data_IF_572543441584
#
_entry.id   IF_572543441584
#
_cell.length_a   1.000
_cell.length_b   1.000
_cell.length_c   1.000
_cell.angle_alpha   90.00
_cell.angle_beta   90.00
_cell.angle_gamma   90.00
#
_symmetry.space_group_name_H-M   'P 1'
#
loop_
_entity.id
_entity.type
_entity.pdbx_description
1 polymer ?
#
# COMPACT_ATOMS: atom_id res chain seq x y z
N UNK A 1 2.59 -11.76 26.54
CA UNK A 1 1.07 -12.52 26.30
C UNK A 1 0.27 -11.18 25.86
N UNK A 2 -0.13 -11.14 24.61
CA UNK A 2 -1.17 -10.17 23.90
C UNK A 2 -2.53 -11.51 23.81
N UNK A 3 -3.49 -11.11 24.76
CA UNK A 3 -4.51 -12.46 24.57
C UNK A 3 -5.32 -11.92 22.87
N UNK A 4 -5.44 -12.49 22.34
CA UNK A 4 -6.47 -12.72 21.36
C UNK A 4 -7.74 -11.61 22.17
N UNK A 5 -7.48 -10.49 21.66
CA UNK A 5 -8.85 -9.64 21.79
C UNK A 5 -9.73 -10.12 21.14
N UNK A 6 -10.88 -11.23 20.96
CA UNK A 6 -11.91 -11.11 20.55
C UNK A 6 -12.58 -9.57 20.08
N UNK A 7 -12.49 -9.16 19.01
CA UNK A 7 -13.46 -8.43 18.97
C UNK A 7 -14.71 -8.34 18.77
N UNK A 8 -15.60 -7.73 20.06
CA UNK A 8 -17.07 -8.18 20.24
C UNK A 8 -17.77 -6.44 19.28
N UNK A 9 -19.14 -6.92 18.71
CA UNK A 9 -19.61 -5.68 18.01
C UNK A 9 -20.60 -5.87 18.99
N UNK A 10 -21.14 -4.93 19.65
CA UNK A 10 -22.07 -4.15 20.64
C UNK A 10 -22.63 -3.09 19.42
N UNK A 11 -24.10 -3.81 19.50
CA UNK A 11 -25.02 -2.52 18.99
C UNK A 11 -25.56 -1.91 20.30
N UNK A 12 -26.29 -0.90 20.18
CA UNK A 12 -26.54 0.33 21.23
C UNK A 12 -27.87 0.97 20.87
N UNK A 13 -29.11 1.15 21.20
CA UNK A 13 -29.82 1.64 20.63
C UNK A 13 -31.15 1.79 22.02
N UNK A 14 -31.87 2.87 21.84
CA UNK A 14 -33.17 3.41 22.92
C UNK A 14 -33.66 2.44 23.44
N UNK A 15 -34.15 1.74 22.37
CA UNK A 15 -35.21 0.50 22.61
C UNK A 15 -34.64 -0.30 21.22
N UNK A 16 -35.06 -1.70 21.53
CA UNK A 16 -34.71 -2.67 19.67
C UNK A 16 -36.09 -3.14 20.04
N UNK A 17 -36.63 -2.87 18.24
CA UNK A 17 -37.67 -3.61 17.76
C UNK A 17 -36.65 -5.28 17.30
N UNK A 18 -37.66 -6.40 17.41
CA UNK A 18 -37.08 -7.43 16.94
C UNK A 18 -37.23 -7.56 15.41
N UNK A 19 -37.88 -6.80 14.58
CA UNK A 19 -37.67 -6.38 13.29
C UNK A 19 -36.21 -5.76 13.20
N UNK A 20 -36.03 -4.93 13.80
CA UNK A 20 -34.42 -4.31 13.67
C UNK A 20 -33.29 -5.23 13.93
N UNK A 21 -33.62 -6.52 14.89
CA UNK A 21 -32.31 -7.16 15.30
C UNK A 21 -32.42 -8.37 14.40
N UNK A 22 -33.60 -8.71 14.13
CA UNK A 22 -33.58 -9.56 12.77
C UNK A 22 -32.83 -8.86 11.94
N UNK A 23 -32.60 -7.42 10.88
CA UNK A 23 -32.71 -6.93 9.98
C UNK A 23 -31.16 -7.15 10.07
N UNK A 24 -30.24 -6.43 11.20
CA UNK A 24 -29.01 -6.73 11.71
C UNK A 24 -28.11 -8.34 11.79
N UNK A 25 -29.13 -9.04 12.16
CA UNK A 25 -28.87 -10.67 11.81
C UNK A 25 -28.71 -11.10 10.67
N UNK A 26 -29.57 -10.52 10.04
CA UNK A 26 -29.37 -10.48 8.36
C UNK A 26 -28.20 -10.24 7.41
N UNK A 27 -28.21 -8.94 7.72
CA UNK A 27 -27.05 -8.35 7.32
C UNK A 27 -25.90 -9.08 7.64
N UNK A 28 -25.52 -9.19 8.84
CA UNK A 28 -24.48 -9.53 9.39
C UNK A 28 -24.01 -11.22 9.01
N UNK A 29 -25.33 -12.04 8.99
CA UNK A 29 -24.97 -13.17 8.30
C UNK A 29 -24.88 -12.98 6.46
N UNK A 30 -25.45 -12.61 5.96
CA UNK A 30 -25.19 -12.33 4.52
C UNK A 30 -23.55 -11.91 4.38
N UNK A 31 -22.89 -11.12 5.03
CA UNK A 31 -21.77 -10.35 5.19
C UNK A 31 -20.58 -11.70 5.20
N UNK A 32 -21.11 -12.24 6.47
CA UNK A 32 -20.61 -13.42 6.45
C UNK A 32 -20.22 -14.73 5.61
N UNK A 33 -21.44 -14.74 4.27
CA UNK A 33 -22.15 -16.03 3.29
C UNK A 33 -20.75 -15.33 2.45
N UNK A 34 -20.89 -14.23 1.73
CA UNK A 34 -20.29 -13.10 1.11
C UNK A 34 -18.96 -13.49 1.27
N UNK A 35 -18.36 -13.48 2.39
CA UNK A 35 -16.86 -13.57 2.94
C UNK A 35 -16.50 -15.06 2.74
N UNK A 36 -17.47 -16.01 2.87
CA UNK A 36 -17.16 -17.27 3.14
C UNK A 36 -16.89 -18.11 2.05
N UNK A 37 -17.77 -17.66 1.30
CA UNK A 37 -17.82 -17.97 -0.23
C UNK A 37 -16.55 -17.26 -1.56
N UNK A 38 -16.26 -15.88 -1.30
CA UNK A 38 -15.24 -15.36 -1.94
C UNK A 38 -13.13 -16.10 -1.04
N UNK A 39 -13.54 -17.15 -0.07
CA UNK A 39 -12.40 -17.57 0.42
C UNK A 39 -12.40 -19.02 -0.22
N UNK A 40 -13.15 -19.88 -0.64
CA UNK A 40 -13.89 -20.70 -0.92
C UNK A 40 -13.51 -20.91 -2.58
N UNK A 41 -13.70 -19.79 -2.85
CA UNK A 41 -13.75 -19.33 -4.39
C UNK A 41 -12.25 -19.23 -4.89
N UNK A 42 -11.33 -18.94 -3.72
CA UNK A 42 -10.05 -18.70 -3.98
C UNK A 42 -9.11 -20.27 -3.54
N UNK A 43 -9.78 -20.95 -2.52
CA UNK A 43 -9.33 -22.00 -2.37
C UNK A 43 -9.25 -22.96 -3.80
N UNK A 44 -10.75 -22.95 -4.24
CA UNK A 44 -11.32 -23.82 -5.24
C UNK A 44 -9.99 -23.50 -6.22
N UNK A 45 -9.69 -21.69 -6.79
CA UNK A 45 -9.05 -21.37 -8.40
C UNK A 45 -7.51 -22.36 -7.28
N UNK A 46 -7.03 -22.07 -6.11
CA UNK A 46 -5.51 -22.58 -5.80
C UNK A 46 -5.43 -24.41 -5.92
N UNK A 47 -6.36 -24.52 -6.11
CA UNK A 47 -6.28 -25.96 -5.74
C UNK A 47 -6.60 -26.68 -7.28
N UNK A 48 -6.83 -26.05 -7.91
CA UNK A 48 -6.08 -26.11 -9.99
C UNK A 48 -5.09 -26.32 -9.94
N UNK A 49 -4.18 -25.69 -9.35
CA UNK A 49 -2.63 -25.20 -9.44
C UNK A 49 -1.75 -26.26 -9.06
N UNK A 50 -0.62 -26.45 -9.45
CA UNK A 50 0.36 -27.44 -8.93
C UNK A 50 0.64 -27.43 -7.31
N UNK A 51 0.64 -28.03 -6.87
CA UNK A 51 1.14 -27.91 -5.77
C UNK A 51 2.55 -28.11 -5.12
N UNK A 52 2.54 -26.65 -4.17
CA UNK A 52 3.98 -25.90 -3.65
C UNK A 52 3.60 -25.29 -2.75
N UNK A 53 4.88 -25.02 -2.00
CA UNK A 53 4.62 -24.49 -0.49
C UNK A 53 4.17 -22.97 -0.34
N UNK A 54 4.03 -22.19 -1.28
CA UNK A 54 3.27 -20.86 -1.24
C UNK A 54 1.59 -21.07 -1.62
N UNK A 55 1.28 -22.01 -2.33
CA UNK A 55 0.00 -22.78 -2.66
C UNK A 55 -0.45 -23.53 -1.26
N UNK A 56 0.49 -24.20 -0.90
CA UNK A 56 -0.01 -24.76 0.79
C UNK A 56 0.00 -24.10 1.63
N UNK A 57 0.77 -23.09 2.04
CA UNK A 57 0.45 -22.06 3.09
C UNK A 57 -0.56 -20.92 2.72
N UNK A 58 -1.14 -20.39 1.08
CA UNK A 58 -2.02 -19.98 1.36
C UNK A 58 -3.58 -20.70 1.29
N UNK A 59 -3.87 -21.76 1.18
CA UNK A 59 -4.92 -22.84 1.62
C UNK A 59 -4.72 -22.21 3.09
N UNK A 60 -3.84 -22.68 3.32
CA UNK A 60 -3.93 -22.72 5.51
C UNK A 60 -4.56 -21.62 5.72
N UNK A 61 -3.97 -20.55 5.44
CA UNK A 61 -4.46 -19.21 6.11
C UNK A 61 -5.86 -19.02 5.59
N UNK A 62 -6.47 -19.28 4.18
CA UNK A 62 -7.59 -19.18 3.36
C UNK A 62 -8.59 -19.81 4.66
N UNK A 63 -7.97 -21.42 5.52
CA UNK A 63 -9.17 -22.00 5.84
C UNK A 63 -9.03 -21.55 6.65
N UNK A 64 -8.05 -20.64 7.59
CA UNK A 64 -8.21 -19.94 9.17
C UNK A 64 -9.09 -19.06 9.19
N UNK A 65 -9.01 -18.22 7.96
CA UNK A 65 -9.59 -17.00 7.83
C UNK A 65 -11.51 -17.23 7.72
N UNK A 66 -11.75 -18.48 7.04
CA UNK A 66 -12.93 -18.97 6.84
C UNK A 66 -13.24 -19.64 8.76
N UNK A 67 -12.14 -19.98 9.34
CA UNK A 67 -12.87 -20.63 10.70
C UNK A 67 -13.04 -19.76 11.76
N UNK A 68 -11.97 -18.36 11.51
CA UNK A 68 -12.23 -17.24 12.80
C UNK A 68 -13.19 -16.69 12.53
N UNK A 69 -14.42 -16.69 11.65
CA UNK A 69 -15.15 -15.45 11.54
C UNK A 69 -16.46 -15.68 12.15
N UNK A 70 -16.12 -15.91 13.83
CA UNK A 70 -17.55 -15.74 14.61
C UNK A 70 -16.71 -14.42 15.55
N UNK A 71 -16.75 -13.16 15.53
CA UNK A 71 -17.24 -12.22 16.10
C UNK A 71 -18.64 -12.64 16.31
N UNK A 72 -18.47 -12.02 17.79
CA UNK A 72 -20.03 -12.67 18.76
C UNK A 72 -20.55 -11.14 18.42
N UNK A 73 -21.60 -10.98 18.52
CA UNK A 73 -21.86 -9.75 18.60
C UNK A 73 -23.17 -9.30 20.05
N UNK A 74 -23.65 -8.61 20.13
CA UNK A 74 -24.70 -8.39 21.42
C UNK A 74 -25.23 -7.05 20.57
N UNK A 75 -26.78 -6.64 21.05
CA UNK A 75 -27.37 -6.04 21.14
C UNK A 75 -27.69 -5.48 22.52
N UNK A 76 -27.50 -4.29 22.97
CA UNK A 76 -27.83 -3.70 24.41
C UNK A 76 -28.77 -2.41 24.10
N UNK A 77 -30.12 -2.29 24.71
CA UNK A 77 -30.99 -1.14 24.97
C UNK A 77 -30.12 -0.37 26.40
N UNK A 78 -29.90 0.84 25.75
CA UNK A 78 -29.68 1.59 26.91
C UNK A 78 -30.71 2.26 27.90
N UNK A 79 -31.62 2.45 27.35
CA UNK A 79 -33.48 2.11 28.26
C UNK A 79 -33.46 1.51 29.80
N UNK A 80 -32.20 0.18 29.40
CA UNK A 80 -32.32 -0.77 30.57
C UNK A 80 -31.35 -0.27 31.98
N UNK A 81 -32.24 -0.35 33.02
CA UNK A 81 -31.45 0.02 34.69
C UNK A 81 -29.98 -1.18 34.63
N UNK A 82 -30.12 -1.65 33.55
CA UNK A 82 -28.82 -2.75 33.74
C UNK A 82 -27.76 -2.71 32.73
N UNK A 83 -27.71 -1.67 31.66
CA UNK A 83 -27.05 -1.27 30.84
C UNK A 83 -25.62 -0.64 31.45
N UNK A 84 -25.49 -0.57 31.96
CA UNK A 84 -23.96 -0.30 32.80
C UNK A 84 -23.70 -1.84 33.21
N UNK A 85 -24.12 -2.71 33.86
CA UNK A 85 -23.80 -3.90 34.41
C UNK A 85 -23.51 -4.80 32.60
N UNK A 86 -24.45 -4.80 32.03
CA UNK A 86 -24.60 -5.68 30.66
C UNK A 86 -23.24 -5.39 29.83
N UNK A 87 -22.71 -3.78 29.75
CA UNK A 87 -21.92 -3.56 29.21
C UNK A 87 -20.24 -4.06 29.88
N UNK A 88 -20.34 -4.12 31.22
CA UNK A 88 -19.16 -4.36 31.57
C UNK A 88 -18.99 -5.87 31.86
N UNK A 89 -19.95 -6.91 32.03
CA UNK A 89 -19.76 -8.07 31.78
C UNK A 89 -19.60 -8.72 30.17
N UNK A 90 -20.18 -8.03 29.42
CA UNK A 90 -19.57 -8.04 27.57
C UNK A 90 -17.93 -7.98 27.52
N UNK A 91 -17.71 -6.62 28.08
CA UNK A 91 -16.46 -6.58 27.73
C UNK A 91 -15.20 -7.21 28.61
N UNK A 92 -15.74 -8.15 29.86
CA UNK A 92 -14.63 -8.90 30.96
C UNK A 92 -14.13 -7.82 31.72
N UNK A 93 -14.65 -6.74 31.86
CA UNK A 93 -14.08 -5.86 32.89
C UNK A 93 -14.43 -5.36 33.97
N UNK A 94 -14.02 -5.07 35.13
CA UNK A 94 -14.23 -4.02 36.52
C UNK A 94 -14.39 -2.97 36.94
N UNK A 95 -14.27 -2.09 35.86
CA UNK A 95 -13.90 -0.97 36.05
C UNK A 95 -14.56 0.14 34.95
N UNK A 96 -15.50 1.27 34.93
CA UNK A 96 -16.08 2.36 34.66
C UNK A 96 -15.33 2.80 33.06
N UNK A 97 -15.85 2.77 32.32
CA UNK A 97 -15.81 3.04 30.71
C UNK A 97 -15.78 4.63 30.96
N UNK A 98 -14.86 5.39 29.75
CA UNK A 98 -14.74 6.60 29.71
C UNK A 98 -14.80 6.57 27.91
N UNK A 99 -16.03 7.00 27.42
CA UNK A 99 -16.14 7.72 25.47
C UNK A 99 -15.06 8.64 25.88
N UNK A 100 -13.95 8.07 25.29
CA UNK A 100 -13.52 9.27 24.52
C UNK A 100 -13.41 9.52 22.96
N UNK A 101 -13.54 10.94 22.73
CA UNK A 101 -13.85 11.13 21.21
C UNK A 101 -12.58 10.96 20.98
N UNK A 102 -12.40 9.89 19.59
CA UNK A 102 -10.99 9.72 19.09
C UNK A 102 -10.54 11.59 18.77
N UNK A 103 -9.55 11.25 19.30
CA UNK A 103 -8.39 12.53 18.84
C UNK A 103 -8.98 13.24 17.61
N UNK A 104 -8.69 14.27 17.12
CA UNK A 104 -9.19 14.80 15.37
C UNK A 104 -7.74 14.58 14.92
N UNK A 105 -7.92 14.12 13.56
CA UNK A 105 -6.58 13.89 12.83
C UNK A 105 -5.63 14.87 12.72
N UNK A 106 -4.29 14.15 13.16
CA UNK A 106 -3.34 15.53 13.98
C UNK A 106 -2.36 15.66 12.23
N UNK A 107 -2.60 15.10 11.32
CA UNK A 107 -1.62 14.42 10.33
C UNK A 107 -2.69 15.38 8.95
N UNK A 108 -1.68 15.62 8.15
CA UNK A 108 -2.28 16.45 6.60
C UNK A 108 -3.29 15.84 5.67
N UNK A 109 -3.85 15.86 5.05
CA UNK A 109 -4.35 14.73 3.84
C UNK A 109 -3.97 15.17 2.44
N UNK A 110 -2.55 16.07 2.86
CA UNK A 110 -1.93 16.09 1.35
C UNK A 110 -0.62 15.24 1.18
N UNK A 111 -0.76 14.14 0.25
CA UNK A 111 0.49 13.80 -0.09
C UNK A 111 2.05 14.69 -0.01
N UNK A 112 2.90 14.08 0.29
CA UNK A 112 4.05 14.73 -0.29
C UNK A 112 4.61 15.35 -1.62
N UNK A 113 4.86 16.89 -2.19
CA UNK A 113 4.81 17.42 -3.20
C UNK A 113 5.73 16.78 -3.68
N UNK A 114 6.00 16.58 -4.92
CA UNK A 114 6.84 16.37 -6.16
C UNK A 114 7.70 15.49 -6.01
N UNK A 115 7.20 14.52 -4.80
CA UNK A 115 8.64 13.47 -4.72
C UNK A 115 7.78 11.94 -4.43
N UNK A 116 6.24 11.49 -4.50
CA UNK A 116 5.74 10.59 -4.95
C UNK A 116 4.00 10.91 -5.54
N UNK A 117 4.38 9.31 -5.85
CA UNK A 117 2.86 9.29 -6.80
C UNK A 117 2.29 7.65 -6.84
N UNK A 118 1.51 7.13 -7.56
CA UNK A 118 0.96 5.47 -7.51
C UNK A 118 1.57 5.07 -8.41
N UNK A 119 2.01 6.13 -10.01
CA UNK A 119 3.03 5.24 -10.53
C UNK A 119 4.63 6.17 -10.73
N UNK A 120 5.25 5.55 -10.86
CA UNK A 120 6.61 6.13 -11.14
C UNK A 120 7.05 6.56 -12.17
N UNK A 121 8.03 7.89 -12.44
CA UNK A 121 8.26 8.50 -13.54
C UNK A 121 8.93 7.19 -14.30
N UNK A 122 9.19 7.89 -15.74
CA UNK A 122 9.70 6.85 -16.85
C UNK A 122 11.16 6.77 -16.49
N UNK A 123 11.55 7.61 -15.69
CA UNK A 123 13.56 7.00 -15.29
C UNK A 123 13.14 5.97 -13.80
N UNK A 124 11.94 6.06 -13.66
CA UNK A 124 12.35 5.44 -12.03
C UNK A 124 11.71 4.13 -12.13
N UNK A 125 12.24 2.89 -11.49
CA UNK A 125 11.25 1.73 -10.97
C UNK A 125 10.63 1.30 -9.93
N UNK A 126 9.51 0.98 -9.88
CA UNK A 126 8.61 0.55 -8.65
C UNK A 126 8.76 -1.04 -8.30
N UNK A 127 8.75 -1.68 -7.24
CA UNK A 127 7.57 -2.61 -6.99
C UNK A 127 6.97 -2.47 -6.12
N UNK A 128 5.05 -2.69 -6.21
CA UNK A 128 4.46 -2.43 -5.23
C UNK A 128 3.84 -3.74 -4.99
N UNK A 129 3.95 -3.99 -3.33
CA UNK A 129 2.47 -5.22 -3.19
C UNK A 129 1.27 -4.35 -2.95
N UNK A 130 0.66 -4.65 -3.59
CA UNK A 130 -1.50 -4.00 -3.46
C UNK A 130 -1.79 -5.46 -2.72
N UNK A 131 -2.51 -4.76 -1.32
CA UNK A 131 -3.55 -5.66 -0.76
C UNK A 131 -5.00 -4.92 -0.50
N UNK A 132 -5.75 -5.85 -1.07
CA UNK A 132 -7.02 -5.60 -1.71
C UNK A 132 -7.91 -5.98 -0.27
N UNK A 133 -8.96 -5.34 0.46
CA UNK A 133 -9.84 -6.09 1.42
C UNK A 133 -11.13 -6.10 0.64
N UNK A 134 -11.94 -7.18 0.29
CA UNK A 134 -12.89 -7.11 -0.14
C UNK A 134 -13.95 -7.51 -0.12
N UNK A 135 -14.15 -7.52 1.94
CA UNK A 135 -15.42 -6.88 2.24
C UNK A 135 -15.11 -6.91 4.03
N UNK A 136 -13.87 -5.96 3.90
CA UNK A 136 -12.81 -5.58 5.22
C UNK A 136 -12.51 -4.09 5.13
N UNK A 137 -12.03 -3.31 5.76
CA UNK A 137 -11.58 -2.12 5.63
C UNK A 137 -10.52 -1.77 6.54
N UNK A 138 -9.76 -0.77 6.50
CA UNK A 138 -8.61 -0.94 7.01
C UNK A 138 -8.84 0.68 8.08
N UNK A 139 -9.53 0.77 9.09
CA UNK A 139 -9.41 2.17 9.62
C UNK A 139 -8.13 2.90 9.47
N UNK A 140 -8.52 4.25 9.78
CA UNK A 140 -7.70 5.51 9.58
C UNK A 140 -6.35 5.41 10.74
N UNK A 141 -7.34 4.62 12.28
CA UNK A 141 -6.41 4.71 13.79
C UNK A 141 -5.30 3.69 13.61
N UNK A 142 -6.26 2.12 12.31
CA UNK A 142 -5.00 0.95 12.53
C UNK A 142 -3.70 1.76 11.13
N UNK A 143 -4.23 2.50 10.54
CA UNK A 143 -3.45 2.74 9.20
C UNK A 143 -2.17 3.98 9.93
N UNK A 144 -2.69 4.36 11.10
CA UNK A 144 -2.04 5.17 12.16
C UNK A 144 -0.88 4.36 12.57
N UNK A 145 -1.24 3.21 13.05
CA UNK A 145 -0.59 2.59 13.72
C UNK A 145 0.25 1.52 12.98
N UNK A 146 0.05 1.13 11.98
CA UNK A 146 0.87 0.71 11.17
C UNK A 146 2.21 1.27 10.97
N UNK A 147 1.73 2.79 10.45
CA UNK A 147 2.63 3.59 10.22
C UNK A 147 3.63 4.24 10.53
N UNK A 148 3.21 4.21 11.94
CA UNK A 148 4.43 3.93 13.41
C UNK A 148 5.02 3.18 13.28
N UNK A 149 4.47 1.77 13.28
CA UNK A 149 5.51 0.06 13.15
C UNK A 149 6.50 0.73 12.68
N UNK A 150 5.85 1.13 11.13
CA UNK A 150 7.09 0.74 9.86
C UNK A 150 8.60 1.95 10.02
N UNK A 151 7.52 3.35 10.39
CA UNK A 151 8.38 4.48 10.82
C UNK A 151 9.55 3.71 11.66
N UNK A 152 8.98 2.99 12.56
CA UNK A 152 10.11 2.57 14.01
C UNK A 152 11.39 1.41 13.58
N UNK A 153 11.09 0.98 12.48
CA UNK A 153 11.27 -0.62 12.05
C UNK A 153 13.05 -0.22 11.75
N UNK A 154 13.30 1.17 11.40
CA UNK A 154 14.72 1.11 11.30
C UNK A 154 14.90 3.14 11.19
N UNK A 155 15.90 3.32 11.73
CA UNK A 155 16.05 4.85 11.85
C UNK A 155 16.54 5.62 9.83
N UNK A 156 15.38 6.19 9.57
CA UNK A 156 15.44 6.35 7.84
C UNK A 156 15.82 8.15 8.01
N UNK A 157 16.65 8.07 6.80
CA UNK A 157 16.86 9.41 6.60
C UNK A 157 15.89 10.43 6.71
N UNK A 158 14.54 10.41 6.36
CA UNK A 158 13.34 11.18 6.17
C UNK A 158 12.30 10.40 6.16
N UNK A 159 10.94 10.53 7.04
CA UNK A 159 10.00 10.28 7.10
C UNK A 159 8.99 11.24 7.03
N UNK A 160 7.71 11.16 6.38
CA UNK A 160 6.61 11.91 6.08
C UNK A 160 5.28 11.14 6.00
N UNK A 161 4.43 11.62 6.66
CA UNK A 161 3.18 10.90 7.24
C UNK A 161 2.25 12.19 6.82
N UNK A 162 1.04 11.04 6.07
CA UNK A 162 -0.09 11.83 5.74
C UNK A 162 -1.52 11.34 6.17
N UNK A 163 -2.83 11.78 6.40
CA UNK A 163 -3.71 11.22 6.68
C UNK A 163 -3.98 9.55 5.82
N UNK A 164 -3.03 9.67 4.71
CA UNK A 164 -3.49 8.30 3.59
C UNK A 164 -2.35 7.84 3.33
N UNK A 165 -1.11 7.97 4.63
CA UNK A 165 0.38 7.12 4.24
C UNK A 165 1.45 7.38 4.57
N UNK A 166 2.59 7.03 4.39
CA UNK A 166 3.59 7.40 4.89
C UNK A 166 4.52 7.05 3.62
N UNK A 167 5.71 8.44 3.58
CA UNK A 167 6.70 8.06 2.68
C UNK A 167 8.11 8.45 3.66
N UNK A 168 8.93 7.26 3.05
CA UNK A 168 10.09 6.77 3.75
C UNK A 168 11.26 7.23 2.78
N UNK A 169 12.45 7.67 3.25
CA UNK A 169 13.61 7.61 2.28
C UNK A 169 15.13 7.28 3.50
N UNK A 170 15.61 6.58 2.15
CA UNK A 170 16.89 6.07 3.23
C UNK A 170 17.95 6.02 1.38
N UNK A 171 18.66 7.21 0.94
CA UNK A 171 19.91 7.04 0.45
C UNK A 171 19.13 7.68 -1.27
N UNK A 172 19.45 6.46 -2.63
CA UNK A 172 18.00 6.76 -3.34
C UNK A 172 16.82 6.08 -3.72
N UNK A 173 16.47 5.02 -2.37
CA UNK A 173 14.84 4.32 -2.01
C UNK A 173 14.27 5.08 -1.16
N UNK A 174 13.34 5.22 -1.96
CA UNK A 174 12.14 5.50 -1.32
C UNK A 174 11.02 4.38 -1.31
N UNK A 175 10.29 4.45 -0.04
CA UNK A 175 9.26 3.24 0.47
C UNK A 175 8.41 4.57 0.36
N UNK A 176 6.85 3.91 -0.14
CA UNK A 176 5.89 4.47 0.39
C UNK A 176 4.78 3.78 0.60
N UNK A 177 3.85 3.77 2.01
CA UNK A 177 2.99 2.87 2.40
C UNK A 177 1.37 4.38 1.96
N UNK A 178 0.75 3.35 1.24
CA UNK A 178 -0.36 4.74 0.76
C UNK A 178 -1.84 3.82 0.82
N UNK A 179 -2.89 4.54 1.33
CA UNK A 179 -4.09 3.78 1.60
C UNK A 179 -4.66 4.16 0.42
N UNK A 180 -5.97 3.56 -0.44
CA UNK A 180 -6.34 4.52 -1.57
C UNK A 180 -7.96 3.84 -1.30
N UNK A 181 -9.25 4.83 -0.98
CA UNK A 181 -9.86 4.56 -0.08
C UNK A 181 -9.94 3.53 1.06
N UNK A 182 -10.92 2.91 1.51
CA UNK A 182 -10.75 2.33 2.57
C UNK A 182 -10.43 0.30 2.28
N UNK A 183 -10.19 0.19 1.47
CA UNK A 183 -10.24 -1.64 0.42
C UNK A 183 -9.34 -2.13 0.11
N UNK A 184 -8.03 -1.20 0.04
CA UNK A 184 -6.77 -0.71 -0.89
C UNK A 184 -6.10 -0.24 0.41
N UNK A 185 -4.42 -1.30 0.18
CA UNK A 185 -3.16 -0.64 0.83
C UNK A 185 -2.15 -0.99 0.21
N UNK A 186 -1.14 -0.11 -0.70
CA UNK A 186 -0.50 -0.19 -0.93
C UNK A 186 1.18 -0.08 -0.66
N UNK A 187 1.93 -0.86 -0.72
CA UNK A 187 3.49 -0.66 -0.10
C UNK A 187 4.46 -0.42 -1.10
N UNK A 188 5.21 0.28 -1.19
CA UNK A 188 5.89 0.19 -2.94
C UNK A 188 6.95 0.59 -2.14
N UNK A 189 8.06 0.19 -3.07
CA UNK A 189 9.66 0.63 -3.03
C UNK A 189 10.02 0.82 -4.67
N UNK A 190 10.71 2.25 -4.66
CA UNK A 190 10.98 3.11 -5.44
C UNK A 190 12.56 3.16 -5.58
N UNK A 191 13.02 3.69 -7.11
CA UNK A 191 14.37 3.86 -7.15
C UNK A 191 14.84 4.63 -8.09
N UNK A 192 14.85 5.92 -8.24
CA UNK A 192 15.24 6.75 -9.46
C UNK A 192 16.54 6.35 -10.20
N UNK A 193 16.32 5.44 -11.11
CA UNK A 193 17.91 5.12 -12.43
C UNK A 193 18.99 5.83 -12.33
N UNK A 194 18.88 7.25 -12.40
CA UNK A 194 19.76 8.42 -12.53
C UNK A 194 20.49 8.39 -11.29
N UNK A 195 19.94 7.77 -10.06
CA UNK A 195 20.63 8.30 -8.88
C UNK A 195 20.99 6.85 -8.29
N UNK A 196 21.43 5.91 -9.32
CA UNK A 196 21.81 4.59 -8.37
C UNK A 196 23.36 4.72 -9.49
N UNK A 197 24.48 4.27 -8.51
CA UNK A 197 25.99 4.33 -9.08
C UNK A 197 26.10 3.41 -10.38
N UNK A 198 26.77 4.03 -11.18
CA UNK A 198 27.21 2.94 -12.43
C UNK A 198 27.02 1.30 -12.07
N UNK A 199 27.98 0.86 -11.28
CA UNK A 199 28.21 -0.80 -10.75
C UNK A 199 26.65 -1.35 -10.82
N UNK A 200 25.67 -0.69 -10.13
CA UNK A 200 24.12 -0.99 -10.05
C UNK A 200 23.13 -1.09 -10.58
N UNK A 201 23.64 -0.16 -11.95
CA UNK A 201 22.45 0.11 -12.71
C UNK A 201 21.75 -0.81 -13.60
N UNK A 202 22.28 -2.05 -13.81
CA UNK A 202 21.62 -3.22 -14.04
C UNK A 202 21.18 -4.03 -12.98
N UNK A 203 21.14 -3.15 -11.99
CA UNK A 203 20.36 -4.49 -11.20
C UNK A 203 19.81 -3.32 -9.70
N UNK A 204 19.26 -1.96 -9.74
CA UNK A 204 18.44 -1.06 -9.45
C UNK A 204 18.07 -1.44 -7.77
N UNK A 205 17.03 -2.86 -8.57
CA UNK A 205 16.07 -3.27 -7.35
C UNK A 205 16.85 -3.45 -5.77
N UNK A 206 18.44 -4.08 -6.11
CA UNK A 206 19.18 -4.83 -4.98
C UNK A 206 19.26 -3.71 -4.25
N UNK A 207 19.18 -2.58 -4.21
CA UNK A 207 19.18 -1.48 -3.15
C UNK A 207 17.76 -1.70 -2.73
N UNK A 208 16.65 -1.39 -3.24
CA UNK A 208 15.36 -1.31 -2.66
C UNK A 208 14.71 -2.53 -2.07
N UNK A 209 15.22 -3.24 -1.97
CA UNK A 209 14.29 -4.91 -1.86
C UNK A 209 14.97 -5.06 0.01
N UNK A 210 16.02 -4.56 0.35
CA UNK A 210 16.67 -4.80 1.49
C UNK A 210 15.84 -3.93 2.73
N UNK A 211 15.08 -2.63 2.04
CA UNK A 211 14.54 -2.03 2.93
C UNK A 211 13.09 -2.35 2.58
N UNK A 212 12.36 -2.64 1.41
CA UNK A 212 10.26 -2.85 0.91
C UNK A 212 10.56 -4.18 2.20
N UNK A 213 11.33 -5.34 1.87
CA UNK A 213 11.55 -6.73 2.70
C UNK A 213 10.71 -6.45 4.27
N UNK A 214 11.76 -4.92 5.21
CA UNK A 214 11.35 -4.96 6.57
C UNK A 214 9.95 -4.62 6.55
N UNK A 215 9.49 -3.94 5.51
CA UNK A 215 8.20 -2.74 5.82
C UNK A 215 7.24 -3.47 5.24
N UNK A 216 7.55 -4.23 3.99
CA UNK A 216 5.91 -5.80 4.27
C UNK A 216 6.26 -6.48 4.85
N UNK A 217 7.13 -6.61 5.71
CA UNK A 217 7.08 -7.66 7.12
C UNK A 217 6.21 -6.93 7.94
N UNK A 218 6.68 -5.93 8.20
CA UNK A 218 5.56 -4.76 9.32
C UNK A 218 4.23 -4.97 9.18
N UNK A 219 3.79 -4.71 7.52
CA UNK A 219 2.58 -4.34 7.20
C UNK A 219 1.98 -5.84 7.07
N UNK A 220 2.58 -6.99 6.91
CA UNK A 220 2.30 -8.73 6.74
C UNK A 220 1.77 -9.03 8.63
N UNK A 221 2.48 -8.53 9.31
CA UNK A 221 2.05 -8.89 11.08
C UNK A 221 1.69 -7.53 11.31
N UNK A 222 1.12 -6.71 11.31
CA UNK A 222 0.04 -6.02 11.53
C UNK A 222 -1.36 -6.01 10.83
N UNK A 223 -1.53 -6.38 9.75
CA UNK A 223 -2.91 -6.99 9.50
C UNK A 223 -3.55 -8.82 9.90
N UNK A 224 -2.22 -9.55 9.83
CA UNK A 224 -2.25 -10.64 10.80
C UNK A 224 -2.56 -10.48 12.61
N UNK A 225 -2.02 -9.34 13.23
CA UNK A 225 -2.13 -9.43 14.64
C UNK A 225 -4.19 -8.76 14.48
N UNK A 226 -4.59 -7.51 13.58
CA UNK A 226 -6.01 -6.94 13.63
C UNK A 226 -6.80 -8.27 12.96
N UNK A 227 -6.29 -9.28 12.59
CA UNK A 227 -7.23 -10.13 11.39
C UNK A 227 -7.61 -9.84 10.39
N UNK A 228 -7.42 -8.95 9.84
CA UNK A 228 -7.96 -8.44 8.55
C UNK A 228 -7.51 -9.71 7.66
N UNK A 229 -8.20 -9.99 6.65
CA UNK A 229 -8.15 -10.64 5.73
C UNK A 229 -8.11 -9.97 4.31
N UNK A 230 -7.19 -10.19 3.24
CA UNK A 230 -6.43 -9.74 2.23
C UNK A 230 -6.78 -10.71 0.97
N UNK A 231 -6.51 -10.27 -0.22
CA UNK A 231 -5.57 -10.67 -1.29
C UNK A 231 -4.45 -9.58 -1.59
N UNK A 232 -3.51 -10.61 -2.09
CA UNK A 232 -1.91 -9.62 -2.38
C UNK A 232 -1.72 -9.65 -3.56
N UNK A 233 -1.32 -8.62 -4.19
CA UNK A 233 -0.58 -8.66 -5.09
C UNK A 233 0.73 -8.18 -5.28
N UNK A 234 1.15 -8.83 -6.71
CA UNK A 234 2.67 -7.81 -6.75
C UNK A 234 2.60 -6.95 -7.94
N UNK A 235 2.99 -5.71 -8.15
CA UNK A 235 3.02 -5.13 -9.14
C UNK A 235 4.39 -4.45 -9.55
N UNK A 236 4.88 -5.25 -10.51
CA UNK A 236 6.60 -4.47 -11.01
C UNK A 236 6.07 -3.35 -12.05
N UNK A 237 6.69 -2.03 -11.79
CA UNK A 237 6.24 -1.16 -13.06
C UNK A 237 7.91 -0.79 -13.18
N UNK A 238 8.23 -0.72 -14.43
CA UNK A 238 9.46 -0.04 -15.00
C UNK A 238 9.68 -1.06 -16.40
N UNK A 239 10.20 -0.45 -17.12
CA UNK A 239 10.98 -1.34 -18.56
C UNK A 239 12.13 -2.44 -18.24
N UNK A 240 12.46 -2.42 -16.56
CA UNK A 240 13.32 -3.53 -16.72
C UNK A 240 12.49 -4.77 -16.10
N UNK A 241 11.02 -4.83 -16.12
CA UNK A 241 10.98 -6.00 -15.18
C UNK A 241 9.77 -6.64 -16.32
N UNK A 242 9.98 -6.49 -17.74
CA UNK A 242 9.63 -7.25 -18.75
C UNK A 242 10.57 -7.71 -19.79
N UNK A 243 10.24 -8.40 -20.60
CA UNK A 243 11.11 -8.96 -21.66
C UNK A 243 10.74 -7.97 -22.83
N UNK A 244 9.26 -7.65 -23.09
CA UNK A 244 8.52 -6.53 -24.31
C UNK A 244 8.70 -5.45 -23.27
N UNK A 245 8.87 -4.41 -24.04
CA UNK A 245 9.26 -3.03 -24.32
C UNK A 245 7.86 -2.27 -23.77
N UNK A 246 7.28 -2.64 -24.62
CA UNK A 246 5.42 -2.10 -24.09
C UNK A 246 4.69 -2.15 -22.99
N UNK A 247 5.30 -3.17 -22.62
CA UNK A 247 4.61 -3.78 -20.97
C UNK A 247 5.38 -2.55 -20.50
N UNK A 248 4.44 -1.74 -19.24
CA UNK A 248 5.36 -1.41 -18.41
C UNK A 248 4.83 -1.21 -16.82
N UNK A 249 3.73 -2.24 -16.78
CA UNK A 249 3.23 -2.17 -15.46
C UNK A 249 1.89 -3.47 -15.80
N UNK A 250 2.28 -4.53 -14.84
CA UNK A 250 1.41 -5.69 -14.71
C UNK A 250 1.11 -5.57 -13.25
N UNK A 251 -0.23 -6.07 -12.95
CA UNK A 251 -0.23 -6.87 -11.84
C UNK A 251 -0.44 -8.26 -11.92
N UNK A 252 0.03 -8.99 -10.67
CA UNK A 252 -0.36 -10.27 -10.70
C UNK A 252 -0.65 -10.81 -9.43
N UNK A 253 -1.48 -11.92 -9.15
CA UNK A 253 -2.23 -12.24 -7.75
C UNK A 253 -0.36 -13.02 -7.35
N UNK A 254 0.16 -12.66 -5.79
CA UNK A 254 1.15 -13.21 -5.25
C UNK A 254 1.55 -14.46 -5.32
N UNK A 255 0.28 -15.17 -4.94
CA UNK A 255 0.21 -16.67 -4.74
C UNK A 255 0.79 -17.18 -6.08
N UNK A 256 -0.40 -16.80 -7.11
CA UNK A 256 0.61 -17.49 -8.61
C UNK A 256 1.41 -17.37 -8.84
N UNK A 257 1.72 -15.98 -8.91
CA UNK A 257 3.36 -15.86 -9.15
C UNK A 257 4.47 -16.29 -8.63
N UNK A 258 4.07 -16.64 -7.09
CA UNK A 258 5.12 -17.39 -6.42
C UNK A 258 4.97 -18.93 -6.71
N UNK A 259 3.91 -19.34 -7.04
CA UNK A 259 3.75 -20.37 -7.71
C UNK A 259 4.72 -20.81 -9.00
N UNK A 260 4.42 -20.12 -10.13
CA UNK A 260 5.00 -20.07 -11.44
C UNK A 260 6.48 -20.11 -11.23
N UNK A 261 7.04 -19.09 -9.93
CA UNK A 261 8.17 -18.80 -9.90
C UNK A 261 8.74 -20.24 -9.19
N UNK A 262 8.70 -20.93 -8.55
CA UNK A 262 9.00 -22.34 -7.81
C UNK A 262 8.69 -23.14 -8.58
N UNK A 263 7.59 -23.91 -9.16
CA UNK A 263 7.29 -24.92 -10.72
C UNK A 263 8.07 -24.84 -11.90
N UNK A 264 7.84 -23.29 -12.29
CA UNK A 264 8.59 -23.04 -13.60
C UNK A 264 9.71 -22.17 -13.84
N UNK A 265 10.29 -21.33 -12.92
CA UNK A 265 11.39 -20.32 -12.87
C UNK A 265 11.31 -19.43 -14.06
N UNK A 266 9.59 -19.09 -14.71
CA UNK A 266 9.04 -18.16 -15.37
C UNK A 266 7.53 -17.36 -14.83
N UNK A 267 7.41 -16.66 -14.88
CA UNK A 267 6.47 -16.06 -15.03
C UNK A 267 5.65 -15.39 -16.60
N UNK A 268 5.05 -16.15 -17.23
CA UNK A 268 4.29 -15.45 -18.30
C UNK A 268 2.92 -14.84 -18.49
N UNK A 269 2.33 -14.14 -19.22
CA UNK A 269 1.45 -13.64 -19.27
C UNK A 269 1.20 -13.27 -20.78
N UNK A 270 -0.35 -13.03 -20.93
CA UNK A 270 -0.73 -12.87 -22.42
C UNK A 270 -1.22 -11.17 -21.73
N UNK A 271 -0.70 -10.61 -23.18
CA UNK A 271 -1.42 -9.36 -23.35
C UNK A 271 -1.28 -8.65 -24.92
N UNK A 272 -2.75 -8.42 -25.16
CA UNK A 272 -2.72 -7.95 -26.90
C UNK A 272 -2.55 -9.25 -27.56
N UNK A 273 -2.62 -10.15 -27.22
CA UNK A 273 -2.47 -11.27 -28.19
C UNK A 273 -0.93 -12.15 -27.82
N UNK A 274 -0.48 -11.60 -27.55
CA UNK A 274 1.09 -11.79 -27.61
C UNK A 274 1.19 -12.34 -25.90
N UNK A 275 2.43 -13.32 -25.72
CA UNK A 275 3.25 -13.41 -24.77
C UNK A 275 3.99 -12.99 -24.41
N UNK A 276 3.96 -12.64 -23.01
CA UNK A 276 5.37 -11.80 -22.25
C UNK A 276 5.92 -12.47 -20.79
N UNK A 277 6.87 -12.39 -20.90
CA UNK A 277 7.61 -12.62 -19.95
C UNK A 277 8.16 -11.57 -18.34
N UNK A 278 7.94 -11.86 -17.72
CA UNK A 278 8.52 -11.00 -16.59
C UNK A 278 10.22 -11.74 -16.46
N UNK A 279 11.08 -10.70 -16.29
CA UNK A 279 12.16 -10.77 -16.11
C UNK A 279 12.85 -11.01 -14.32
N UNK A 280 12.23 -12.19 -13.85
CA UNK A 280 12.43 -12.70 -12.75
C UNK A 280 13.65 -11.90 -12.26
N UNK A 281 14.88 -11.79 -12.42
CA UNK A 281 16.15 -11.38 -12.16
C UNK A 281 16.07 -10.06 -11.76
N UNK A 282 15.42 -8.87 -12.53
CA UNK A 282 14.76 -7.54 -11.89
C UNK A 282 14.00 -7.36 -10.86
N UNK A 283 12.93 -8.43 -10.81
CA UNK A 283 11.98 -8.68 -9.90
C UNK A 283 12.53 -9.26 -8.58
N UNK A 284 13.18 -10.16 -8.36
CA UNK A 284 13.39 -10.88 -7.23
C UNK A 284 14.69 -10.74 -7.25
N UNK A 285 15.59 -10.20 -7.14
CA UNK A 285 17.14 -9.82 -7.40
C UNK A 285 17.56 -10.55 -5.76
N UNK A 286 18.61 -11.73 -6.37
CA UNK A 286 19.14 -12.20 -5.16
C UNK A 286 18.33 -13.09 -4.37
N UNK A 287 16.72 -13.06 -4.08
CA UNK A 287 15.76 -14.04 -3.72
C UNK A 287 15.31 -14.82 -4.56
N UNK A 288 15.11 -16.13 -4.02
CA UNK A 288 14.84 -17.38 -4.68
C UNK A 288 13.53 -17.69 -3.33
N UNK A 289 12.56 -17.30 -3.94
CA UNK A 289 11.16 -17.40 -2.35
C UNK A 289 10.26 -18.11 -3.24
N UNK A 290 10.18 -19.42 -1.77
CA UNK A 290 9.46 -20.75 -1.58
C UNK A 290 8.29 -20.47 -1.14
N UNK A 291 8.29 -19.38 -0.75
CA UNK A 291 7.15 -18.93 0.77
C UNK A 291 7.04 -17.47 0.47
N UNK A 292 6.08 -16.79 0.73
CA UNK A 292 5.80 -15.27 1.28
C UNK A 292 6.64 -14.74 2.40
N UNK A 293 7.15 -15.56 2.98
CA UNK A 293 8.18 -15.12 4.00
C UNK A 293 9.41 -15.14 3.42
N UNK A 294 9.72 -15.53 2.55
CA UNK A 294 11.61 -15.41 2.23
C UNK A 294 11.02 -13.84 1.38
N UNK A 295 10.43 -13.32 0.70
CA UNK A 295 10.54 -12.13 0.22
C UNK A 295 10.52 -11.23 1.47
N UNK A 296 10.35 -11.40 2.81
CA UNK A 296 10.50 -10.82 3.82
C UNK A 296 11.76 -11.07 4.97
N UNK A 297 12.76 -12.00 4.42
CA UNK A 297 13.74 -11.85 4.91
C UNK A 297 15.24 -11.48 4.42
N UNK A 298 15.11 -10.56 3.47
CA UNK A 298 16.50 -9.46 3.38
C UNK A 298 16.49 -8.22 4.23
N UNK A 299 17.11 -8.31 4.92
CA UNK A 299 17.77 -6.96 5.72
C UNK A 299 18.54 -6.15 4.86
N UNK A 300 18.51 -4.70 5.03
CA UNK A 300 19.70 -3.74 4.78
C UNK A 300 20.87 -3.59 5.64
N UNK A 301 22.05 -3.66 5.13
CA UNK A 301 23.58 -4.09 5.74
C UNK A 301 24.02 -3.07 6.43
N UNK A 302 23.91 -2.98 7.57
CA UNK A 302 24.37 -2.13 8.85
C UNK A 302 25.92 -1.59 8.33
N UNK A 303 25.37 0.08 7.51
CA UNK A 303 26.98 -0.04 7.60
C UNK A 303 27.23 0.89 8.92
N UNK A 304 28.40 0.11 9.35
CA UNK A 304 28.96 0.33 10.40
C UNK A 304 29.00 2.34 10.68
N UNK A 305 29.19 3.01 11.56
CA UNK A 305 28.79 4.22 11.65
C UNK A 305 30.36 4.81 11.24
N UNK A 306 31.22 5.66 10.83
CA UNK A 306 32.22 5.94 10.53
C UNK A 306 31.90 6.94 11.32
N UNK A 307 32.42 6.80 12.87
CA UNK A 307 32.75 7.65 13.71
C UNK A 307 33.66 8.65 13.57
N UNK A 308 33.62 9.46 13.21
CA UNK A 308 34.29 10.98 13.33
C UNK A 308 33.37 11.82 14.16
N UNK A 309 33.94 11.55 15.40
CA UNK A 309 33.82 12.72 16.86
C UNK A 309 34.31 14.35 16.07
N UNK A 310 33.09 15.64 16.49
CA UNK A 310 33.96 16.70 16.75
C UNK A 310 32.69 17.12 17.60
N UNK A 311 32.67 17.25 19.16
CA UNK A 311 32.07 17.98 20.04
C UNK A 311 32.76 18.96 20.15
N UNK A 312 32.04 19.98 19.46
CA UNK A 312 31.91 21.52 19.65
C UNK A 312 31.22 22.24 19.70
N UNK A 313 30.85 23.18 21.22
CA UNK A 313 29.98 23.34 21.65
C UNK A 313 28.84 24.90 21.11
N UNK A 314 27.23 24.62 21.40
CA UNK A 314 25.99 25.28 21.05
C UNK A 314 26.80 26.96 21.98
N UNK A 315 27.02 27.78 20.71
CA UNK A 315 25.88 29.24 21.56
C UNK A 315 25.40 29.95 20.06
N UNK A 316 24.28 30.80 19.75
CA UNK A 316 23.84 31.22 18.60
C UNK A 316 24.13 32.51 18.31
N UNK A 317 23.58 32.43 17.00
CA UNK A 317 23.91 33.68 15.86
C UNK A 317 25.14 33.38 15.01
N UNK A 318 25.64 32.82 13.86
CA UNK A 318 25.59 33.54 12.48
C UNK A 318 24.96 32.19 11.81
N UNK A 319 24.68 33.60 10.41
CA UNK A 319 24.42 32.66 9.65
C UNK A 319 25.92 32.69 8.47
N UNK A 320 26.69 31.50 8.47
CA UNK A 320 27.39 31.26 7.86
C UNK A 320 27.68 30.47 7.05
N UNK A 321 27.02 30.59 5.23
CA UNK A 321 27.62 29.59 4.28
C UNK A 321 29.03 29.09 3.93
N UNK A 322 29.16 28.09 4.58
CA UNK A 322 30.23 27.16 3.84
C UNK A 322 30.69 25.78 4.34
N UNK A 323 30.25 24.61 4.35
CA UNK A 323 30.59 23.61 3.82
C UNK A 323 29.74 22.94 2.55
N UNK A 324 29.91 23.31 1.87
CA UNK A 324 29.10 23.08 0.17
C UNK A 324 29.48 21.04 -0.15
N UNK A 325 28.89 20.35 0.59
CA UNK A 325 28.87 19.03 -0.17
C UNK A 325 28.79 19.48 -1.80
N UNK A 326 29.36 18.80 -2.43
CA UNK A 326 29.41 18.57 -3.98
C UNK A 326 28.05 18.46 -4.70
N UNK A 327 27.15 19.32 -4.15
CA UNK A 327 25.84 19.07 -4.86
C UNK A 327 26.67 18.83 -6.37
N UNK A 328 25.94 17.78 -7.28
CA UNK A 328 26.15 17.36 -8.30
C UNK A 328 24.74 18.01 -8.85
N UNK A 329 24.67 18.68 -8.95
CA UNK A 329 22.85 19.85 -9.27
C UNK A 329 22.82 19.22 -10.71
N UNK A 330 21.37 19.02 -11.02
CA UNK A 330 20.78 18.68 -11.95
C UNK A 330 20.55 20.07 -13.01
N UNK A 331 21.17 20.33 -13.62
CA UNK A 331 20.63 21.48 -14.09
C UNK A 331 19.01 21.57 -14.26
N UNK A 332 18.12 22.65 -13.57
CA UNK A 332 17.05 22.80 -13.74
C UNK A 332 16.90 23.85 -14.47
N UNK A 333 16.64 23.64 -15.80
CA UNK A 333 16.16 24.51 -17.08
C UNK A 333 15.00 24.95 -16.88
N UNK A 334 15.17 26.35 -16.04
CA UNK A 334 13.75 27.27 -15.87
C UNK A 334 13.70 27.68 -17.57
N UNK A 335 12.74 27.00 -17.88
CA UNK A 335 12.38 27.12 -19.75
C UNK A 335 11.96 28.84 -18.79
N UNK A 336 12.27 29.03 -19.99
CA UNK A 336 11.96 31.07 -20.10
C UNK A 336 10.09 30.98 -19.84
N UNK A 337 9.87 31.25 -18.65
CA UNK A 337 8.20 32.56 -19.00
C UNK A 337 8.15 33.43 -19.73
N UNK A 338 8.13 33.24 -21.00
CA UNK A 338 7.70 34.34 -21.60
C UNK A 338 5.81 34.32 -21.29
N UNK A 339 6.05 36.05 -20.94
CA UNK A 339 4.43 36.37 -20.83
C UNK A 339 3.83 36.18 -22.01
N UNK A 340 2.80 35.46 -21.87
CA UNK A 340 1.89 35.21 -22.74
C UNK A 340 1.45 36.75 -23.21
N UNK A 341 1.37 37.36 -24.43
CA UNK A 341 1.45 38.42 -25.02
C UNK A 341 0.11 38.46 -25.28
N UNK A 342 -0.69 39.43 -24.51
CA UNK A 342 -2.05 40.02 -24.61
C UNK A 342 -2.41 39.79 -26.32
N UNK A 343 -3.70 39.59 -26.60
CA UNK A 343 -4.05 39.29 -28.43
C UNK A 343 -4.02 40.58 -28.75
N UNK A 344 -3.25 40.96 -29.71
CA UNK A 344 -3.65 42.14 -30.52
C UNK A 344 -4.76 41.66 -31.72
N UNK A 345 -5.72 41.95 -32.71
CA UNK A 345 -6.37 41.74 -33.30
C UNK A 345 -5.85 41.07 -34.59
N UNK A 346 -6.50 39.71 -34.49
CA UNK A 346 -6.79 39.05 -35.98
C UNK A 346 -6.04 39.34 -36.99
N UNK A 347 -5.25 38.09 -37.75
CA UNK A 347 -5.23 37.89 -38.75
C UNK A 347 -5.55 36.80 -39.20
N UNK A 348 -6.66 36.31 -39.83
CA UNK A 348 -6.96 35.20 -40.35
C UNK A 348 -6.19 34.18 -41.44
N UNK A 349 -6.12 32.73 -40.87
CA UNK A 349 -6.38 31.68 -41.80
C UNK A 349 -4.46 31.05 -40.62
N UNK A 350 -4.38 30.15 -39.79
CA UNK A 350 -3.74 28.86 -39.22
C UNK A 350 -4.30 28.71 -38.31
N UNK A 351 -5.21 28.09 -37.80
CA UNK A 351 -4.55 27.34 -36.48
C UNK A 351 -6.05 26.18 -35.65
N UNK A 352 -6.69 25.86 -36.79
CA UNK A 352 -8.19 25.18 -36.78
C UNK A 352 -7.83 24.09 -36.35
N UNK A 353 -6.38 23.31 -36.28
CA UNK A 353 -6.03 22.44 -36.05
C UNK A 353 -5.46 21.24 -34.75
N UNK A 354 -5.09 22.28 -33.85
CA UNK A 354 -4.34 22.41 -32.41
C UNK A 354 -5.38 22.57 -31.57
N UNK A 355 -6.58 23.23 -31.56
CA UNK A 355 -7.23 23.54 -30.20
C UNK A 355 -8.16 22.53 -30.52
N UNK A 356 -8.77 21.61 -31.69
CA UNK A 356 -9.41 20.60 -31.49
C UNK A 356 -8.68 19.01 -31.15
N UNK A 357 -7.67 18.77 -31.20
CA UNK A 357 -6.70 17.87 -30.07
C UNK A 357 -6.64 17.78 -28.70
N UNK A 358 -6.53 19.06 -28.22
CA UNK A 358 -6.68 19.26 -26.38
C UNK A 358 -8.36 19.26 -25.97
N UNK A 359 -8.70 19.68 -26.89
CA UNK A 359 -10.17 19.17 -26.86
C UNK A 359 -11.19 17.99 -26.95
N UNK A 360 -10.28 17.30 -27.81
CA UNK A 360 -11.18 16.07 -27.51
C UNK A 360 -9.60 14.95 -26.58
N UNK A 361 -8.97 15.54 -26.24
CA UNK A 361 -8.20 14.50 -25.40
C UNK A 361 -8.84 15.20 -23.76
N UNK A 362 -9.12 16.42 -23.82
CA UNK A 362 -10.04 16.63 -22.39
C UNK A 362 -11.22 15.69 -22.30
N UNK A 363 -12.26 15.70 -23.38
CA UNK A 363 -13.53 15.05 -23.80
C UNK A 363 -12.78 13.49 -23.90
N UNK A 364 -11.89 12.77 -23.72
CA UNK A 364 -12.20 11.36 -24.15
C UNK A 364 -11.24 11.28 -22.22
N UNK A 365 -10.77 11.81 -21.80
CA UNK A 365 -10.30 11.75 -20.71
C UNK A 365 -11.54 11.56 -19.55
N UNK A 366 -12.34 13.09 -19.55
CA UNK A 366 -13.18 12.79 -18.59
C UNK A 366 -14.10 11.94 -19.47
N UNK A 367 -14.45 11.19 -20.56
CA UNK A 367 -15.54 10.32 -20.52
C UNK A 367 -14.78 9.12 -20.34
N UNK A 368 -13.44 8.54 -20.40
CA UNK A 368 -13.32 7.14 -19.78
C UNK A 368 -13.38 7.06 -17.98
N UNK A 369 -12.71 8.49 -17.80
CA UNK A 369 -13.07 8.81 -15.99
C UNK A 369 -14.28 8.46 -15.89
N UNK A 370 -15.11 8.84 -16.65
CA UNK A 370 -16.93 9.08 -16.51
C UNK A 370 -17.31 7.33 -16.58
N UNK A 371 -16.42 6.63 -17.41
CA UNK A 371 -17.16 5.35 -17.72
C UNK A 371 -16.78 3.79 -16.21
N UNK A 372 -15.51 4.77 -15.67
CA UNK A 372 -14.96 3.93 -14.72
C UNK A 372 -15.78 3.81 -13.52
N UNK A 373 -16.60 5.33 -12.98
CA UNK A 373 -17.03 5.59 -12.24
C UNK A 373 -18.78 5.03 -12.43
N UNK A 374 -19.00 4.61 -13.63
CA UNK A 374 -20.27 3.61 -13.68
C UNK A 374 -20.50 2.15 -13.78
N UNK A 375 -19.14 1.57 -13.99
CA UNK A 375 -18.83 0.28 -13.35
C UNK A 375 -18.90 0.10 -12.02
N UNK A 376 -19.97 -0.33 -11.18
CA UNK A 376 -19.63 -0.44 -9.74
C UNK A 376 -19.03 -1.25 -9.46
#
# INVERSE_FOLDING_TARGET
>A
MIANKEAKLIFVKKVWAAEDIDSINSIIDEVKSSRTEIWKGEIKKLGLMHECAPRNERIEQLKSWIDTSLQAHSFLSFSETTFKWSVLSLLHRSRGFRFVEPPAPSLTNKPPALHWSNFPREDELQITFKFVFPLECLLNEELEELTKEATAVRQWQYSYEWSHGLLLRHDAVRIGIAQHGDSILEVSGRVDIADVEEDSEDTPMRLVWPYLSIVINVVLKYLNKISITFQLYILPIGDLFYENTVIKARSFDLTQFLISVNFRQLVEFQSDGQVCSVRLRSVLIDIQPKTLNDLTSIRPKETAKKSDFCTESLSPHHLSIERIAQHRGRRVSFGAIRCIPQPEPVDENKDAHQENAVDEFVDRFLGETMEQVLIR
#
